data_IF_144235309381
#
_entry.id   IF_144235309381
#
_cell.length_a   1.000
_cell.length_b   1.000
_cell.length_c   1.000
_cell.angle_alpha   90.00
_cell.angle_beta   90.00
_cell.angle_gamma   90.00
#
_symmetry.space_group_name_H-M   'P 1'
#
loop_
_entity.id
_entity.type
_entity.pdbx_description
1 polymer ?
#
# COMPACT_ATOMS: atom_id res chain seq x y z
N UNK A 1 -4.92 -10.32 1.24
CA UNK A 1 -4.16 -9.77 0.13
C UNK A 1 -3.36 -8.29 0.23
N UNK A 2 -2.02 -8.64 -0.28
CA UNK A 2 -1.57 -7.33 -0.15
C UNK A 2 -2.03 -6.24 -1.10
N UNK A 3 -3.13 -6.52 -2.62
CA UNK A 3 -3.44 -5.51 -2.93
C UNK A 3 -4.44 -4.85 -2.70
N UNK A 4 -5.31 -4.93 -1.50
CA UNK A 4 -6.10 -3.95 -0.74
C UNK A 4 -5.09 -2.96 -0.50
N UNK A 5 -4.50 -3.51 0.62
CA UNK A 5 -3.50 -2.66 1.57
C UNK A 5 -2.66 -1.22 0.86
N UNK A 6 -2.12 -1.64 -0.59
CA UNK A 6 -1.86 -0.73 -1.46
C UNK A 6 -2.55 0.30 -1.37
N UNK A 7 -3.77 -0.15 -1.57
CA UNK A 7 -4.92 1.22 -1.57
C UNK A 7 -5.22 2.20 -0.77
N UNK A 8 -4.66 1.68 0.74
CA UNK A 8 -5.03 2.26 1.92
C UNK A 8 -4.06 3.11 2.86
N UNK A 9 -3.04 2.49 2.23
CA UNK A 9 -1.27 3.05 3.29
C UNK A 9 -0.16 3.35 1.97
N UNK A 10 0.38 4.28 2.85
CA UNK A 10 1.38 4.65 2.25
C UNK A 10 2.88 4.56 3.00
N UNK A 11 3.92 4.34 2.99
CA UNK A 11 5.30 4.36 3.31
C UNK A 11 6.12 5.54 3.42
N UNK A 12 7.24 5.74 3.41
CA UNK A 12 8.27 6.37 3.27
C UNK A 12 8.73 6.59 1.77
N UNK A 13 8.86 5.43 1.06
CA UNK A 13 9.43 5.10 -0.17
C UNK A 13 8.29 3.91 -0.76
N UNK A 14 8.47 3.75 -2.23
CA UNK A 14 7.62 3.44 -2.99
C UNK A 14 8.13 2.70 -4.05
N UNK A 15 7.92 1.42 -4.50
CA UNK A 15 8.15 0.75 -6.13
C UNK A 15 7.48 1.18 -7.21
N UNK A 16 8.68 0.88 -8.45
CA UNK A 16 7.91 1.70 -9.31
C UNK A 16 7.69 0.47 -10.29
N UNK A 17 7.27 0.63 -11.70
CA UNK A 17 7.02 -0.32 -12.48
C UNK A 17 8.34 -1.42 -12.87
N UNK A 18 9.31 -0.45 -12.65
CA UNK A 18 10.94 -1.34 -12.78
C UNK A 18 11.32 -1.73 -11.85
N UNK A 19 10.65 -2.12 -10.88
CA UNK A 19 10.92 -2.41 -9.13
C UNK A 19 12.18 -1.60 -8.67
N UNK A 20 12.35 -0.38 -9.35
CA UNK A 20 13.15 0.87 -8.73
C UNK A 20 12.25 1.35 -7.66
N UNK A 21 13.50 1.67 -6.54
CA UNK A 21 12.30 2.69 -5.53
C UNK A 21 12.68 3.98 -5.71
N UNK A 22 11.54 4.53 -5.63
CA UNK A 22 10.70 6.02 -5.55
C UNK A 22 10.53 6.14 -4.56
N UNK A 23 10.35 7.90 -4.69
CA UNK A 23 9.47 8.68 -3.37
C UNK A 23 8.31 8.33 -3.07
N UNK A 24 7.81 8.42 -2.33
CA UNK A 24 6.21 8.55 -1.80
C UNK A 24 6.14 9.58 -0.79
N UNK A 25 6.07 9.13 0.99
CA UNK A 25 5.84 10.18 1.76
C UNK A 25 7.16 11.19 2.03
N UNK A 26 7.92 10.19 2.28
CA UNK A 26 9.79 11.35 2.14
C UNK A 26 9.64 11.55 0.40
N UNK A 27 10.10 12.69 0.69
CA UNK A 27 10.38 13.43 -1.05
C UNK A 27 11.05 13.03 -1.54
N UNK A 28 12.64 13.23 -0.49
CA UNK A 28 13.78 12.63 -0.76
C UNK A 28 14.44 11.86 0.71
N UNK A 29 15.85 11.91 0.29
CA UNK A 29 16.46 11.04 1.42
C UNK A 29 18.16 11.07 1.38
N UNK A 30 18.71 11.29 2.14
CA UNK A 30 20.22 11.06 2.30
C UNK A 30 20.87 9.97 2.89
N UNK A 31 21.82 9.15 2.28
CA UNK A 31 22.44 8.22 2.95
C UNK A 31 23.78 8.48 3.60
N UNK A 32 24.49 8.39 4.32
CA UNK A 32 25.19 9.18 4.84
C UNK A 32 26.17 7.93 5.88
N UNK A 33 27.38 8.03 6.64
CA UNK A 33 27.80 7.14 7.74
C UNK A 33 28.22 5.69 6.98
N UNK A 34 28.72 5.82 5.34
CA UNK A 34 28.61 4.42 4.70
C UNK A 34 27.95 3.85 4.78
N UNK A 35 26.76 4.19 4.07
CA UNK A 35 25.61 3.29 4.05
C UNK A 35 24.69 2.83 5.25
N UNK A 36 24.89 3.69 6.80
CA UNK A 36 24.14 3.52 8.03
C UNK A 36 23.31 4.31 7.93
N UNK A 37 23.68 5.47 7.58
CA UNK A 37 22.76 6.51 8.34
C UNK A 37 21.42 7.06 7.24
N UNK A 38 20.45 6.79 7.23
CA UNK A 38 19.02 7.14 6.29
C UNK A 38 17.97 8.66 6.88
N UNK A 39 18.62 9.77 6.32
CA UNK A 39 17.39 10.64 6.69
C UNK A 39 16.38 10.80 5.77
N UNK A 40 15.16 10.91 5.93
CA UNK A 40 13.92 11.07 5.07
C UNK A 40 13.72 12.46 5.17
N UNK A 41 13.16 13.31 4.49
CA UNK A 41 12.60 14.46 4.72
C UNK A 41 11.22 14.46 4.08
N UNK A 42 10.58 14.30 4.78
CA UNK A 42 9.18 14.36 4.55
C UNK A 42 8.08 15.38 3.72
N UNK A 43 6.84 15.18 3.24
CA UNK A 43 6.13 16.07 2.36
C UNK A 43 5.20 16.42 3.78
N UNK A 44 4.35 17.84 3.52
CA UNK A 44 3.64 18.46 4.13
C UNK A 44 2.41 18.72 3.86
N UNK A 45 2.11 17.87 2.83
CA UNK A 45 0.14 17.94 2.33
C UNK A 45 -0.12 16.78 2.04
N UNK A 46 0.21 15.71 2.74
CA UNK A 46 0.10 14.20 3.18
C UNK A 46 -0.73 13.77 4.43
N UNK A 47 -1.81 14.12 3.99
CA UNK A 47 -3.09 13.67 5.29
C UNK A 47 -3.41 12.18 5.33
N UNK A 48 -3.87 12.21 6.45
CA UNK A 48 -4.13 10.68 7.03
C UNK A 48 -6.04 10.82 6.77
N UNK A 49 -6.69 9.97 6.01
CA UNK A 49 -7.99 9.20 5.86
C UNK A 49 -8.92 9.95 6.66
N UNK A 50 -9.94 10.45 7.08
CA UNK A 50 -10.77 11.40 8.00
C UNK A 50 -11.43 10.42 8.89
N UNK A 51 -10.97 10.82 10.13
CA UNK A 51 -11.80 10.28 11.36
C UNK A 51 -12.09 11.40 12.39
N UNK A 52 -13.01 11.15 13.16
CA UNK A 52 -13.58 11.76 14.30
C UNK A 52 -12.60 11.87 15.51
N UNK A 53 -11.59 10.81 15.85
CA UNK A 53 -10.91 11.14 16.69
C UNK A 53 -9.40 12.02 16.59
N UNK A 54 -9.82 12.60 15.04
CA UNK A 54 -8.39 13.52 15.13
C UNK A 54 -9.21 15.06 15.43
N UNK A 55 -10.38 15.20 16.23
CA UNK A 55 -11.00 15.90 16.90
C UNK A 55 -11.92 16.84 15.34
N UNK A 56 -11.67 18.43 15.63
CA UNK A 56 -12.40 19.33 14.60
C UNK A 56 -12.45 19.16 13.10
N UNK A 57 -11.24 19.14 12.25
CA UNK A 57 -10.80 18.73 11.16
C UNK A 57 -11.27 17.50 10.58
N UNK A 58 -11.16 16.18 11.95
CA UNK A 58 -11.61 15.02 11.34
C UNK A 58 -10.54 14.69 10.82
N UNK A 59 -9.42 15.00 10.58
CA UNK A 59 -7.64 14.46 10.29
C UNK A 59 -6.96 15.50 10.12
N UNK A 60 -5.77 15.16 9.95
CA UNK A 60 -4.36 15.62 10.26
C UNK A 60 -3.28 15.66 9.43
N UNK A 61 -2.05 16.24 9.16
CA UNK A 61 -0.96 15.82 8.30
C UNK A 61 0.13 15.02 9.35
N UNK A 62 0.32 13.99 8.11
CA UNK A 62 1.42 13.02 8.79
C UNK A 62 2.85 13.98 9.40
N UNK A 63 3.48 13.24 10.05
CA UNK A 63 4.69 13.96 10.51
C UNK A 63 5.68 12.45 11.05
N UNK A 64 6.63 12.92 11.51
CA UNK A 64 8.02 11.97 11.61
C UNK A 64 7.84 11.01 12.88
N UNK A 65 7.03 11.54 13.84
CA UNK A 65 6.51 10.96 14.76
C UNK A 65 5.75 10.11 14.46
N UNK A 66 4.49 10.06 13.77
CA UNK A 66 4.25 8.63 13.41
C UNK A 66 4.64 7.38 12.78
N UNK A 67 5.69 8.03 11.80
CA UNK A 67 6.78 6.83 11.36
C UNK A 67 7.55 6.24 12.94
N UNK A 68 7.80 6.85 13.47
CA UNK A 68 8.14 6.31 15.11
C UNK A 68 7.38 5.30 15.75
N UNK A 69 6.46 6.13 15.86
CA UNK A 69 5.04 4.59 16.28
C UNK A 69 4.73 3.86 15.32
N UNK A 70 4.47 4.03 14.17
CA UNK A 70 4.00 2.44 12.80
C UNK A 70 5.69 1.74 12.99
N UNK A 71 6.64 2.55 12.92
CA UNK A 71 8.07 1.41 12.74
C UNK A 71 8.16 0.71 14.23
N UNK A 72 7.84 1.12 15.59
CA UNK A 72 7.45 0.62 16.79
C UNK A 72 6.76 -0.96 16.55
N UNK A 73 5.56 -0.16 16.62
CA UNK A 73 4.27 -0.90 16.54
C UNK A 73 5.27 -2.28 15.46
N UNK A 74 5.27 -2.35 14.60
CA UNK A 74 5.99 -3.45 13.43
C UNK A 74 7.31 -4.19 14.42
N UNK A 75 7.63 -3.76 15.35
CA UNK A 75 8.30 -4.37 16.23
C UNK A 75 8.06 -5.15 17.71
N UNK A 76 6.62 -4.76 17.71
CA UNK A 76 6.26 -4.83 18.72
C UNK A 76 5.64 -6.42 18.98
N UNK A 77 6.31 -7.21 20.51
CA UNK A 77 6.49 -8.45 20.30
C UNK A 77 4.75 -8.61 20.53
N UNK A 78 3.77 -8.10 21.20
CA UNK A 78 2.31 -8.38 21.00
C UNK A 78 1.78 -8.25 20.09
N UNK A 79 2.05 -7.69 19.14
CA UNK A 79 1.61 -7.71 17.71
C UNK A 79 1.96 -8.74 16.59
N UNK A 80 3.05 -9.11 17.70
CA UNK A 80 3.37 -10.50 16.29
C UNK A 80 3.44 -10.65 14.45
N UNK A 81 3.85 -9.11 14.78
CA UNK A 81 3.85 -9.29 13.08
C UNK A 81 4.38 -9.82 12.39
N UNK A 82 3.87 -10.42 10.94
CA UNK A 82 5.14 -11.12 9.78
C UNK A 82 5.81 -10.09 9.55
N UNK A 83 6.00 -8.91 9.47
CA UNK A 83 7.02 -8.21 9.35
C UNK A 83 8.32 -7.62 9.91
N UNK A 84 8.06 -8.14 11.06
CA UNK A 84 8.74 -7.72 12.00
C UNK A 84 10.42 -7.74 11.50
N UNK A 85 10.62 -8.86 10.74
CA UNK A 85 12.13 -9.30 10.59
C UNK A 85 12.45 -7.90 9.69
N UNK A 86 11.39 -7.10 8.90
CA UNK A 86 12.07 -5.99 8.07
C UNK A 86 12.84 -4.97 8.97
N UNK A 87 13.01 -4.78 10.13
CA UNK A 87 13.75 -3.60 11.29
C UNK A 87 14.81 -4.78 12.21
N UNK A 88 14.96 -6.09 11.79
CA UNK A 88 16.09 -6.78 12.51
C UNK A 88 17.70 -6.06 12.50
N UNK A 89 18.03 -5.27 10.90
CA UNK A 89 18.92 -4.74 10.81
C UNK A 89 19.04 -3.48 11.26
N UNK A 90 17.88 -2.82 11.85
CA UNK A 90 17.70 -1.57 12.07
C UNK A 90 18.40 -1.22 13.71
N UNK A 91 19.19 -0.53 13.87
CA UNK A 91 19.92 -0.23 15.47
C UNK A 91 18.97 1.49 15.88
N UNK A 92 18.76 2.18 15.42
CA UNK A 92 17.75 3.42 16.38
C UNK A 92 16.70 3.95 14.67
N UNK A 93 15.93 4.45 15.27
CA UNK A 93 15.11 5.26 14.27
C UNK A 93 14.38 6.25 15.31
N UNK A 94 14.06 7.73 14.51
CA UNK A 94 14.14 8.45 15.44
C UNK A 94 12.94 9.75 14.51
N UNK A 95 12.33 10.36 15.15
CA UNK A 95 12.23 12.33 14.52
C UNK A 95 13.09 13.05 14.99
N UNK A 96 13.64 13.79 14.15
CA UNK A 96 14.71 14.66 14.27
C UNK A 96 14.06 15.97 14.48
N UNK A 97 12.62 16.40 13.65
CA UNK A 97 11.72 17.40 13.72
C UNK A 97 9.99 16.47 13.11
N UNK A 98 8.83 17.30 13.17
CA UNK A 98 8.22 16.84 12.28
C UNK A 98 8.29 16.63 11.06
N UNK A 99 9.37 16.94 10.16
CA UNK A 99 9.50 16.37 8.88
C UNK A 99 11.08 15.69 8.27
N UNK A 100 11.53 15.72 9.86
CA UNK A 100 12.88 14.99 9.44
C UNK A 100 12.56 13.81 10.32
N UNK A 101 12.50 12.11 9.47
CA UNK A 101 12.71 11.36 9.95
C UNK A 101 14.15 10.19 9.78
N UNK A 102 14.62 9.97 10.69
CA UNK A 102 16.21 9.05 10.58
C UNK A 102 16.06 7.72 10.84
N UNK A 103 17.04 6.65 10.16
CA UNK A 103 16.75 5.39 10.73
C UNK A 103 18.34 5.42 10.92
N UNK A 104 18.94 4.27 11.61
CA UNK A 104 20.25 4.30 11.69
C UNK A 104 20.52 2.81 11.81
N UNK A 105 21.08 2.05 10.64
CA UNK A 105 21.21 0.50 10.64
C UNK A 105 22.62 0.14 11.56
N UNK A 106 22.47 -1.45 11.89
CA UNK A 106 23.35 -1.59 12.67
C UNK A 106 25.10 -1.90 11.33
N UNK A 107 24.48 -2.23 10.28
CA UNK A 107 25.48 -2.34 9.70
C UNK A 107 24.99 -1.69 7.97
N UNK A 108 25.91 -1.24 6.98
CA UNK A 108 25.43 -1.11 5.89
C UNK A 108 24.88 -1.94 5.07
N UNK A 109 22.98 -2.14 4.57
CA UNK A 109 22.69 -2.80 3.84
C UNK A 109 22.00 -2.23 2.78
N UNK A 110 22.34 -2.73 1.75
CA UNK A 110 21.83 -1.86 0.23
C UNK A 110 20.39 -1.95 -0.23
N UNK A 111 19.69 -3.33 0.19
CA UNK A 111 18.30 -3.66 -0.04
C UNK A 111 17.81 -2.65 1.18
N UNK A 112 18.41 -2.30 2.07
CA UNK A 112 17.04 -1.69 2.79
C UNK A 112 16.16 -1.13 2.78
N UNK A 113 16.52 -0.13 1.66
CA UNK A 113 15.38 1.11 1.15
C UNK A 113 14.33 0.02 0.13
N UNK A 114 14.73 -1.08 -0.50
CA UNK A 114 13.84 -1.60 -0.89
C UNK A 114 12.69 -2.47 0.29
N UNK A 115 13.33 -3.13 1.15
CA UNK A 115 12.28 -3.52 2.45
C UNK A 115 11.73 -2.27 2.38
N UNK A 116 11.90 -0.98 2.78
CA UNK A 116 10.78 -0.04 3.39
C UNK A 116 10.10 0.52 2.07
N UNK A 117 9.34 -0.39 1.18
CA UNK A 117 8.44 -0.26 0.21
C UNK A 117 7.62 -1.11 0.56
N UNK A 118 7.92 -2.51 1.27
CA UNK A 118 6.54 -3.27 1.96
C UNK A 118 5.96 -2.48 2.86
N UNK A 119 4.36 -3.00 2.39
CA UNK A 119 3.93 -2.63 3.57
C UNK A 119 3.58 -2.73 4.71
N UNK A 120 4.35 -3.68 5.48
CA UNK A 120 4.43 -3.39 7.20
C UNK A 120 5.11 -2.31 7.29
N UNK A 121 5.59 -1.36 6.81
CA UNK A 121 6.45 -0.12 6.42
C UNK A 121 5.68 1.11 6.88
N UNK A 122 4.06 1.03 5.76
CA UNK A 122 3.22 2.09 6.45
C UNK A 122 2.87 2.76 7.36
N UNK A 123 2.65 4.10 7.09
CA UNK A 123 2.50 4.71 8.36
C UNK A 123 0.63 4.93 8.96
N UNK A 124 0.73 4.50 10.00
CA UNK A 124 -0.52 4.53 10.52
C UNK A 124 -0.70 5.75 11.46
N UNK A 125 -1.91 6.30 12.16
CA UNK A 125 -2.04 7.22 13.04
C UNK A 125 -1.94 7.04 14.26
N UNK A 126 -1.26 7.43 15.55
CA UNK A 126 -1.22 6.57 17.00
C UNK A 126 -2.72 6.50 17.48
N UNK A 127 -3.17 8.02 17.29
CA UNK A 127 -5.05 7.92 17.90
C UNK A 127 -5.75 7.18 18.27
N UNK A 128 -5.60 6.45 16.65
CA UNK A 128 -6.71 5.74 15.86
C UNK A 128 -6.32 4.36 16.46
N UNK A 129 -5.06 4.38 16.08
CA UNK A 129 -4.66 2.42 16.51
C UNK A 129 -4.77 1.90 17.84
N UNK A 130 -4.08 3.32 18.71
CA UNK A 130 -4.65 2.80 19.93
C UNK A 130 -6.19 3.14 20.78
N UNK A 131 -6.63 3.91 19.96
CA UNK A 131 -8.16 3.67 20.39
C UNK A 131 -8.94 2.14 19.59
N UNK A 132 -8.78 2.18 18.46
CA UNK A 132 -9.25 1.07 18.43
C UNK A 132 -8.66 -0.44 18.18
N UNK A 133 -7.38 -0.44 18.88
CA UNK A 133 -6.56 -1.47 19.14
C UNK A 133 -6.63 -2.52 18.57
N UNK A 134 -7.02 -3.81 17.99
CA UNK A 134 -7.28 -5.68 17.47
C UNK A 134 -8.33 -5.09 16.38
N UNK A 135 -9.35 -3.88 16.43
CA UNK A 135 -10.27 -3.48 15.41
C UNK A 135 -10.04 -2.59 14.60
N UNK A 136 -8.40 -2.28 14.97
CA UNK A 136 -8.38 -1.10 13.15
C UNK A 136 -8.30 -2.24 12.47
N UNK A 137 -8.28 -3.24 12.25
CA UNK A 137 -8.75 -4.21 10.75
C UNK A 137 -9.60 -3.62 10.11
N UNK A 138 -11.14 -3.32 11.09
CA UNK A 138 -12.10 -2.83 11.28
C UNK A 138 -12.50 -1.52 10.28
N UNK A 139 -11.98 -0.50 11.29
CA UNK A 139 -11.53 1.08 11.29
C UNK A 139 -10.28 1.46 10.21
N UNK A 140 -9.66 1.07 9.44
CA UNK A 140 -8.34 1.47 8.90
C UNK A 140 -8.15 2.81 8.40
N UNK A 141 -7.40 3.18 8.96
CA UNK A 141 -6.87 4.73 8.47
C UNK A 141 -5.85 5.02 7.87
N UNK A 142 -5.74 5.45 7.04
CA UNK A 142 -4.23 5.77 6.48
C UNK A 142 -4.27 6.70 5.40
N UNK A 143 -3.38 6.63 4.62
CA UNK A 143 -3.01 7.92 3.65
C UNK A 143 -2.85 7.46 2.12
N UNK A 144 -3.69 5.99 1.83
CA UNK A 144 -3.74 6.01 0.19
C UNK A 144 -4.53 6.63 -0.71
N UNK A 145 -4.09 6.29 -1.42
CA UNK A 145 -5.39 6.67 -2.54
C UNK A 145 -6.86 6.75 -2.63
N UNK A 146 -7.29 5.64 -1.72
CA UNK A 146 -8.62 4.93 -1.51
C UNK A 146 -8.42 5.46 0.27
N UNK A 147 -10.06 5.24 0.65
CA UNK A 147 -10.88 5.33 1.45
C UNK A 147 -11.44 4.68 1.78
N UNK A 148 -11.58 3.59 2.97
CA UNK A 148 -12.46 2.65 3.66
C UNK A 148 -13.71 2.64 3.43
N UNK A 149 -15.04 2.36 2.63
CA UNK A 149 -16.12 2.50 2.62
C UNK A 149 -17.02 1.08 3.81
N UNK A 150 -16.45 -0.21 3.19
CA UNK A 150 -17.05 -1.24 3.53
C UNK A 150 -16.38 -2.31 3.93
N UNK A 151 -16.49 -3.36 4.22
CA UNK A 151 -16.56 -4.76 4.78
C UNK A 151 -17.22 -5.76 5.11
N UNK A 152 -17.69 -6.36 4.16
CA UNK A 152 -18.54 -8.17 4.35
C UNK A 152 -17.63 -8.92 4.61
N UNK A 153 -16.63 -9.64 5.83
CA UNK A 153 -16.05 -10.32 5.87
C UNK A 153 -16.10 -11.57 4.81
N UNK A 154 -15.57 -11.70 3.92
CA UNK A 154 -15.79 -12.93 2.97
C UNK A 154 -16.46 -12.89 0.99
N UNK A 155 -17.18 -11.71 1.61
CA UNK A 155 -18.34 -11.31 0.49
C UNK A 155 -17.67 -10.53 -0.31
N UNK A 156 -17.29 -9.24 0.03
CA UNK A 156 -17.03 -7.85 -0.38
C UNK A 156 -16.29 -7.08 0.69
N UNK A 157 -15.27 -5.80 -0.43
CA UNK A 157 -14.56 -4.56 0.17
C UNK A 157 -14.64 -3.92 -0.90
N UNK A 158 -14.79 -2.70 -0.14
CA UNK A 158 -15.23 -1.52 -0.90
C UNK A 158 -14.45 -0.43 -0.51
N UNK A 159 -13.99 0.55 -1.37
CA UNK A 159 -13.28 1.49 -1.24
C UNK A 159 -13.57 2.04 -2.21
N UNK A 160 -13.22 3.75 -1.84
CA UNK A 160 -13.94 5.10 -2.22
C UNK A 160 -13.13 6.18 -2.15
N UNK A 161 -12.51 7.18 -3.54
CA UNK A 161 -11.63 7.69 -3.81
C UNK A 161 -10.87 8.44 -2.59
N UNK A 162 -10.10 8.60 -2.44
CA UNK A 162 -9.38 10.16 -1.29
C UNK A 162 -9.26 11.40 -2.58
N UNK A 163 -10.00 12.47 -2.10
CA UNK A 163 -10.37 13.48 -2.70
C UNK A 163 -8.83 14.37 -2.65
N UNK A 164 -8.22 14.01 -1.32
CA UNK A 164 -7.27 14.66 -0.95
C UNK A 164 -6.06 14.35 -1.43
N UNK A 165 -5.90 12.65 -2.15
CA UNK A 165 -4.53 12.41 -2.24
C UNK A 165 -3.49 13.17 -2.67
N UNK A 166 -2.15 12.41 -2.32
CA UNK A 166 -0.66 13.62 -2.38
C UNK A 166 -0.53 13.73 -3.96
N UNK A 167 -0.66 12.58 -4.48
CA UNK A 167 0.23 12.08 -5.98
C UNK A 167 -0.50 12.63 -6.81
N UNK A 168 0.05 12.60 -8.07
CA UNK A 168 -0.03 12.94 -9.50
C UNK A 168 0.03 12.34 -10.13
N UNK A 169 -0.23 11.97 -11.35
CA UNK A 169 0.56 11.50 -13.07
C UNK A 169 1.41 12.22 -13.60
N UNK A 170 2.05 11.89 -14.23
CA UNK A 170 3.38 12.76 -14.84
C UNK A 170 2.57 13.85 -15.71
N UNK A 171 1.22 13.53 -16.20
CA UNK A 171 0.49 15.00 -16.50
C UNK A 171 0.06 15.83 -16.13
N UNK A 172 0.22 15.99 -14.46
CA UNK A 172 -0.16 16.47 -13.47
C UNK A 172 -1.99 16.25 -12.91
N UNK A 173 -2.25 15.24 -13.35
CA UNK A 173 -3.96 15.03 -13.11
C UNK A 173 -3.91 14.28 -11.61
N UNK A 174 -4.42 15.05 -10.74
CA UNK A 174 -4.82 14.14 -9.48
C UNK A 174 -5.33 12.34 -9.71
N UNK A 175 -4.52 12.15 -8.60
CA UNK A 175 -4.60 10.11 -8.12
C UNK A 175 -5.56 9.91 -7.45
N UNK A 176 -6.65 9.05 -7.48
CA UNK A 176 -6.44 7.90 -8.23
C UNK A 176 -7.18 8.55 -9.28
N UNK A 177 -7.63 8.28 -10.37
CA UNK A 177 -8.30 7.89 -11.17
C UNK A 177 -10.20 7.33 -11.03
N UNK A 178 -9.88 6.27 -10.92
CA UNK A 178 -11.31 6.06 -10.28
C UNK A 178 -11.99 6.04 -9.29
N UNK A 179 -13.28 6.69 -8.77
CA UNK A 179 -14.03 6.56 -7.76
C UNK A 179 -13.95 5.93 -6.81
N UNK A 180 -14.18 4.63 -7.14
CA UNK A 180 -14.01 3.47 -6.28
C UNK A 180 -13.49 2.24 -7.03
N UNK A 181 -13.40 1.49 -5.69
CA UNK A 181 -12.84 -0.25 -5.96
C UNK A 181 -13.63 -1.31 -5.10
N UNK A 182 -14.24 -2.50 -5.91
CA UNK A 182 -14.90 -2.91 -4.95
C UNK A 182 -14.31 -4.56 -5.03
N UNK A 183 -13.63 -4.94 -4.19
CA UNK A 183 -12.98 -6.64 -3.81
C UNK A 183 -14.27 -7.32 -3.70
N UNK A 184 -14.37 -8.73 -4.89
CA UNK A 184 -15.56 -9.37 -4.14
C UNK A 184 -14.58 -10.41 -4.31
N UNK A 185 -15.00 -11.36 -2.99
CA UNK A 185 -14.09 -12.90 -2.52
C UNK A 185 -14.81 -14.41 -3.16
N UNK A 186 -14.15 -14.22 -4.06
CA UNK A 186 -14.85 -15.36 -5.02
C UNK A 186 -14.13 -16.68 -4.05
N UNK A 187 -14.40 -17.64 -4.20
CA UNK A 187 -14.09 -19.28 -3.49
C UNK A 187 -12.95 -20.34 -4.40
N UNK A 188 -13.18 -19.83 -5.55
CA UNK A 188 -12.43 -20.52 -6.79
C UNK A 188 -12.09 -19.69 -8.04
N UNK A 189 -10.91 -20.16 -8.96
CA UNK A 189 -10.65 -19.52 -9.64
C UNK A 189 -11.49 -19.52 -11.01
N UNK A 190 -12.11 -20.27 -11.29
CA UNK A 190 -13.50 -20.95 -12.60
C UNK A 190 -14.39 -19.52 -12.10
N UNK A 191 -15.06 -18.93 -11.03
CA UNK A 191 -16.02 -18.24 -10.80
C UNK A 191 -15.87 -17.29 -10.71
N UNK A 192 -14.25 -17.29 -10.49
CA UNK A 192 -13.49 -15.49 -10.43
C UNK A 192 -13.19 -15.07 -12.44
N UNK A 193 -13.08 -15.75 -12.75
CA UNK A 193 -12.96 -16.13 -14.46
C UNK A 193 -14.47 -15.60 -15.18
N UNK A 194 -15.57 -16.98 -14.85
CA UNK A 194 -16.77 -16.60 -15.13
C UNK A 194 -17.47 -15.42 -14.86
N UNK A 195 -16.96 -14.97 -13.72
CA UNK A 195 -17.77 -13.34 -13.47
C UNK A 195 -17.14 -12.13 -14.49
N UNK A 196 -15.56 -12.56 -14.74
CA UNK A 196 -15.25 -11.62 -15.14
C UNK A 196 -15.35 -11.78 -16.71
N UNK A 197 -15.92 -13.03 -17.44
CA UNK A 197 -16.06 -12.91 -18.77
C UNK A 197 -17.55 -12.58 -19.35
N UNK A 198 -18.67 -12.55 -17.75
CA UNK A 198 -19.88 -11.83 -17.42
C UNK A 198 -20.10 -10.37 -17.61
N UNK A 199 -18.82 -9.85 -17.24
CA UNK A 199 -18.70 -8.68 -17.33
C UNK A 199 -18.95 -7.68 -15.83
N UNK A 200 -19.38 -8.80 -14.64
CA UNK A 200 -19.56 -8.36 -13.36
C UNK A 200 -18.65 -8.09 -12.60
N UNK A 201 -17.11 -8.48 -12.93
CA UNK A 201 -15.82 -7.91 -12.41
C UNK A 201 -14.78 -7.53 -13.74
N UNK A 202 -14.15 -6.19 -13.29
CA UNK A 202 -13.22 -5.77 -14.19
C UNK A 202 -11.88 -6.20 -14.55
N UNK A 203 -11.37 -7.07 -13.38
CA UNK A 203 -9.93 -7.07 -12.90
C UNK A 203 -10.15 -8.88 -12.56
N UNK A 204 -9.00 -9.84 -13.43
CA UNK A 204 -8.71 -10.95 -12.23
C UNK A 204 -6.98 -10.95 -12.26
N UNK A 205 -6.44 -11.59 -11.54
CA UNK A 205 -4.91 -12.02 -10.99
C UNK A 205 -4.70 -12.64 -11.22
N UNK A 206 -3.55 -13.17 -11.88
CA UNK A 206 -2.89 -14.90 -12.75
C UNK A 206 -3.96 -14.99 -13.59
N UNK A 207 -3.22 -16.68 -14.15
CA UNK A 207 -3.50 -17.16 -14.79
C UNK A 207 -3.94 -18.35 -14.36
N UNK A 208 -5.00 -18.98 -14.44
CA UNK A 208 -5.56 -20.53 -14.00
C UNK A 208 -5.43 -21.60 -15.05
N UNK A 209 -5.06 -23.05 -14.92
CA UNK A 209 -5.38 -24.07 -15.76
C UNK A 209 -6.64 -24.11 -15.84
N UNK A 210 -7.77 -23.84 -15.19
CA UNK A 210 -8.93 -24.19 -15.26
C UNK A 210 -9.33 -23.73 -16.27
N UNK A 211 -8.92 -22.43 -16.98
CA UNK A 211 -9.52 -21.75 -17.95
C UNK A 211 -8.91 -20.87 -18.80
N UNK A 212 -6.84 -21.66 -18.58
CA UNK A 212 -6.02 -20.91 -19.52
C UNK A 212 -6.42 -21.03 -21.24
N UNK A 213 -6.83 -22.56 -20.95
CA UNK A 213 -7.35 -22.99 -23.45
C UNK A 213 -8.53 -21.94 -23.16
N UNK A 214 -9.36 -21.39 -22.51
CA UNK A 214 -10.05 -20.53 -23.26
C UNK A 214 -9.99 -19.32 -23.31
N UNK A 215 -8.54 -18.59 -22.82
CA UNK A 215 -8.92 -17.56 -22.52
C UNK A 215 -7.63 -17.21 -23.62
N UNK A 216 -6.70 -18.50 -23.38
CA UNK A 216 -5.22 -18.18 -24.80
C UNK A 216 -5.66 -19.13 -25.28
N UNK A 217 -4.52 -18.85 -26.59
CA UNK A 217 -4.25 -19.86 -27.68
C UNK A 217 -2.76 -20.60 -27.19
N UNK A 218 -2.33 -21.35 -28.13
CA UNK A 218 -1.10 -22.46 -27.10
C UNK A 218 0.31 -21.53 -27.55
N UNK A 219 0.17 -20.10 -28.38
CA UNK A 219 1.39 -19.55 -28.24
C UNK A 219 0.82 -18.31 -27.38
N UNK A 220 0.14 -18.41 -26.49
CA UNK A 220 -0.16 -17.57 -25.48
C UNK A 220 -0.67 -16.42 -26.29
N UNK A 221 -1.36 -16.24 -26.74
CA UNK A 221 -2.50 -15.11 -27.25
C UNK A 221 -3.79 -14.77 -26.82
N UNK A 222 -4.14 -13.85 -26.51
CA UNK A 222 -5.33 -13.57 -26.23
C UNK A 222 -6.51 -14.25 -27.55
N UNK A 223 -7.63 -15.13 -27.61
CA UNK A 223 -8.44 -15.85 -28.27
C UNK A 223 -9.41 -14.40 -28.94
N UNK A 224 -9.59 -14.39 -29.99
CA UNK A 224 -10.43 -13.52 -30.74
C UNK A 224 -11.79 -13.39 -29.94
N UNK A 225 -12.37 -13.99 -29.13
CA UNK A 225 -13.67 -13.43 -28.32
C UNK A 225 -13.23 -12.83 -26.81
N UNK A 226 -12.22 -12.78 -27.45
CA UNK A 226 -11.01 -11.72 -25.24
C UNK A 226 -10.61 -10.88 -26.09
N UNK A 227 -10.02 -10.87 -27.42
CA UNK A 227 -8.85 -9.89 -28.07
C UNK A 227 -9.49 -8.17 -28.04
N UNK A 228 -11.22 -7.81 -28.19
CA UNK A 228 -11.60 -6.81 -28.48
C UNK A 228 -11.80 -6.11 -26.86
N UNK A 229 -11.91 -6.87 -25.94
CA UNK A 229 -12.86 -6.89 -24.30
C UNK A 229 -11.58 -6.92 -23.35
N UNK A 230 -10.91 -7.83 -23.22
CA UNK A 230 -9.58 -7.70 -22.56
C UNK A 230 -8.40 -7.38 -23.02
N UNK A 231 -7.85 -6.62 -21.39
CA UNK A 231 -6.60 -6.54 -21.70
C UNK A 231 -5.18 -7.26 -20.93
N UNK A 232 -4.69 -8.20 -21.56
CA UNK A 232 -3.35 -8.94 -20.95
C UNK A 232 -2.72 -8.25 -20.51
N UNK A 233 -2.12 -7.80 -19.37
CA UNK A 233 -1.03 -7.52 -19.18
C UNK A 233 -0.09 -8.71 -18.02
N UNK A 234 1.24 -8.91 -18.78
CA UNK A 234 2.16 -10.12 -18.59
C UNK A 234 3.92 -9.31 -18.15
N UNK A 235 3.86 -9.61 -16.43
CA UNK A 235 4.98 -9.40 -16.10
C UNK A 235 5.92 -10.50 -15.78
N UNK A 236 7.66 -10.47 -15.98
CA UNK A 236 8.14 -11.53 -15.06
C UNK A 236 7.39 -12.03 -13.83
N UNK A 237 7.23 -13.39 -12.94
CA UNK A 237 7.46 -13.72 -11.76
C UNK A 237 9.02 -13.77 -11.10
#
# INVERSE_FOLDING_TARGET
DIWATNQLFNGLVQMDENLKVKPCIAKHWQITDSGKVYTFALRKDVWFHKDVLFGKDSTRIVNANDFVYSLKRLTNPELASPGSWVLNKVDTFKALNDSTFQIQLKQPFPAFLGLLTMKYCSVVPKEIVDHYGSQFRSHPIGTGPFLFKHWEDNIKLVFRRNPHYFEADELGNKLPYLEAVAITFLPDKQSEFLQFAQGNIDFVSGLDASYKDELLTATGKLRTLYENEVNMIRGPY
#
